data_IF_191503467147
#
_entry.id   IF_191503467147
#
_cell.length_a   1.000
_cell.length_b   1.000
_cell.length_c   1.000
_cell.angle_alpha   90.00
_cell.angle_beta   90.00
_cell.angle_gamma   90.00
#
_symmetry.space_group_name_H-M   'P 1'
#
loop_
_entity.id
_entity.type
_entity.pdbx_description
1 polymer ?
#
# COMPACT_ATOMS: atom_id res chain seq x y z
N UNK A 1 -24.19 -7.63 -3.06
CA UNK A 1 -22.97 -7.33 -1.63
C UNK A 1 -22.16 -6.13 -1.47
N UNK A 2 -22.26 -5.97 -0.44
CA UNK A 2 -21.45 -4.50 -0.47
C UNK A 2 -19.82 -4.66 0.28
N UNK A 3 -18.52 -4.05 -0.39
CA UNK A 3 -17.20 -4.21 0.08
C UNK A 3 -17.18 -2.87 1.20
N UNK A 4 -17.22 -3.16 2.14
CA UNK A 4 -16.99 -2.17 3.08
C UNK A 4 -15.20 -2.40 3.27
N UNK A 5 -14.28 -3.21 3.71
CA UNK A 5 -12.93 -3.06 4.06
C UNK A 5 -12.25 -3.70 3.44
N UNK A 6 -11.02 -3.09 2.78
CA UNK A 6 -10.04 -3.76 2.21
C UNK A 6 -8.51 -3.49 3.09
N UNK A 7 -8.02 -4.64 3.07
CA UNK A 7 -6.45 -5.11 3.42
C UNK A 7 -5.28 -5.31 2.49
N UNK A 8 -4.80 -4.61 2.06
CA UNK A 8 -3.60 -4.91 0.79
C UNK A 8 -2.42 -5.22 1.32
N UNK A 9 -2.20 -6.77 2.39
CA UNK A 9 -1.19 -7.36 2.85
C UNK A 9 -0.22 -8.15 2.26
N UNK A 10 -0.73 -8.48 1.31
CA UNK A 10 0.97 -9.09 -0.25
C UNK A 10 1.57 -8.31 0.01
N UNK A 11 2.74 -9.04 0.64
CA UNK A 11 4.41 -8.55 -0.16
C UNK A 11 5.21 -9.55 0.50
N UNK A 12 6.37 -9.16 -0.60
CA UNK A 12 7.38 -10.48 -1.05
C UNK A 12 8.57 -9.47 0.13
N UNK A 13 9.80 -10.12 0.17
CA UNK A 13 11.35 -9.64 0.30
C UNK A 13 11.93 -10.57 -1.02
N UNK A 14 13.41 -9.61 -1.05
CA UNK A 14 14.48 -10.38 -1.77
C UNK A 14 15.43 -10.83 -0.69
N UNK A 15 16.22 -11.82 -1.13
CA UNK A 15 17.33 -12.11 0.12
C UNK A 15 18.29 -10.62 -0.28
N UNK A 16 18.87 -10.71 1.15
CA UNK A 16 19.46 -9.22 1.64
C UNK A 16 21.18 -9.23 0.79
N UNK A 17 20.89 -8.09 -0.21
CA UNK A 17 22.01 -8.17 -1.09
C UNK A 17 22.35 -6.73 -1.22
N UNK A 18 23.36 -6.61 -1.51
CA UNK A 18 23.89 -5.24 -2.26
C UNK A 18 23.20 -4.77 -3.46
N UNK A 19 22.92 -3.39 -3.54
CA UNK A 19 21.83 -3.31 -4.73
C UNK A 19 22.54 -3.50 -6.38
N UNK A 20 23.91 -3.59 -6.52
CA UNK A 20 24.60 -3.43 -7.80
C UNK A 20 24.20 -5.54 -7.68
N UNK A 21 23.97 -6.35 -7.11
CA UNK A 21 24.27 -7.65 -6.93
C UNK A 21 22.15 -8.10 -6.76
N UNK A 22 21.74 -7.24 -6.77
CA UNK A 22 19.89 -7.66 -6.93
C UNK A 22 19.34 -7.32 -8.60
N UNK A 23 19.08 -8.30 -9.04
CA UNK A 23 18.68 -8.47 -10.60
C UNK A 23 17.66 -7.98 -10.44
N UNK A 24 17.10 -7.05 -12.19
CA UNK A 24 16.05 -6.46 -12.49
C UNK A 24 14.76 -7.45 -12.21
N UNK A 25 14.68 -8.39 -12.57
CA UNK A 25 13.66 -9.68 -12.86
C UNK A 25 13.80 -9.89 -10.94
N UNK A 26 14.47 -9.65 -10.25
CA UNK A 26 14.05 -9.37 -8.60
C UNK A 26 13.40 -8.49 -8.74
N UNK A 27 14.12 -6.97 -8.62
CA UNK A 27 13.45 -6.07 -8.32
C UNK A 27 12.15 -6.08 -8.78
N UNK A 28 11.70 -6.48 -10.02
CA UNK A 28 10.59 -6.05 -10.52
C UNK A 28 9.42 -7.46 -10.09
N UNK A 29 9.98 -8.11 -9.94
CA UNK A 29 9.04 -9.12 -8.76
C UNK A 29 8.71 -8.08 -7.49
N UNK A 30 9.56 -7.72 -7.02
CA UNK A 30 9.13 -7.11 -5.40
C UNK A 30 8.08 -5.83 -5.99
N UNK A 31 8.73 -5.22 -6.69
CA UNK A 31 7.61 -4.22 -7.25
C UNK A 31 5.81 -4.88 -7.40
N UNK A 32 6.14 -5.52 -8.24
CA UNK A 32 5.16 -5.89 -9.27
C UNK A 32 4.07 -6.47 -8.20
N UNK A 33 4.41 -7.14 -7.23
CA UNK A 33 3.82 -7.82 -5.87
C UNK A 33 3.30 -7.14 -4.72
N UNK A 34 4.34 -6.03 -4.44
CA UNK A 34 4.10 -4.90 -3.30
C UNK A 34 2.84 -4.08 -3.62
N UNK A 35 4.02 -3.29 -4.46
CA UNK A 35 3.09 -1.91 -5.02
C UNK A 35 2.34 -2.12 -6.33
N UNK A 36 2.34 -2.71 -7.25
CA UNK A 36 1.25 -2.80 -8.28
C UNK A 36 0.09 -3.88 -7.79
N UNK A 37 0.58 -5.15 -7.27
CA UNK A 37 -0.49 -5.29 -6.46
C UNK A 37 -1.47 -4.50 -5.89
N UNK A 38 -0.87 -4.29 -4.73
CA UNK A 38 -1.23 -3.25 -3.79
C UNK A 38 -2.17 -1.89 -4.70
N UNK A 39 -1.75 -1.25 -5.49
CA UNK A 39 -2.78 -0.28 -6.51
C UNK A 39 -3.52 -1.55 -7.20
N UNK A 40 -3.59 -2.19 -7.90
CA UNK A 40 -4.71 -3.10 -8.85
C UNK A 40 -5.65 -3.30 -7.79
N UNK A 41 -5.87 -3.71 -6.24
CA UNK A 41 -6.60 -4.53 -5.61
C UNK A 41 -6.91 -2.97 -5.14
N UNK A 42 -6.38 -1.50 -4.90
CA UNK A 42 -6.91 -0.25 -4.50
C UNK A 42 -8.33 0.04 -5.25
N UNK A 43 -7.52 0.03 -6.71
CA UNK A 43 -8.03 1.02 -7.90
C UNK A 43 -9.31 -0.23 -7.81
N UNK A 44 -9.48 -1.65 -7.93
CA UNK A 44 -10.90 -2.32 -8.14
C UNK A 44 -11.53 -1.73 -6.63
N UNK A 45 -11.31 -1.99 -5.72
CA UNK A 45 -11.75 -1.81 -4.43
C UNK A 45 -12.75 -0.32 -4.21
N UNK A 46 -12.04 0.31 -4.75
CA UNK A 46 -12.84 1.65 -4.41
C UNK A 46 -13.58 2.52 -6.22
N UNK A 47 -13.45 1.44 -7.32
CA UNK A 47 -14.52 1.51 -8.30
C UNK A 47 -15.73 0.73 -7.38
N UNK A 48 -15.76 -0.54 -6.77
CA UNK A 48 -16.71 -0.80 -6.42
C UNK A 48 -17.40 -0.15 -4.81
N UNK A 49 -16.76 0.71 -4.23
CA UNK A 49 -17.21 1.19 -3.39
C UNK A 49 -17.74 2.33 -3.56
N UNK A 50 -17.06 3.37 -4.68
CA UNK A 50 -18.39 4.68 -5.70
C UNK A 50 -19.34 4.12 -6.12
N UNK A 51 -19.42 2.66 -6.22
CA UNK A 51 -21.16 2.38 -6.86
C UNK A 51 -22.23 2.65 -6.10
N UNK A 52 -22.32 2.18 -4.69
CA UNK A 52 -23.07 2.96 -3.83
C UNK A 52 -22.63 4.13 -3.24
N UNK A 53 -23.45 5.31 -3.36
CA UNK A 53 -24.07 6.35 -2.44
C UNK A 53 -24.15 6.57 -0.96
N UNK A 54 -23.73 7.52 0.13
CA UNK A 54 -24.25 7.50 0.95
C UNK A 54 -23.84 5.80 2.13
N UNK A 55 -22.64 5.68 1.71
CA UNK A 55 -22.32 4.80 2.99
C UNK A 55 -21.32 4.84 3.50
N UNK A 56 -21.12 4.87 4.75
CA UNK A 56 -20.54 5.44 5.76
C UNK A 56 -19.51 4.28 6.14
N UNK A 57 -17.96 3.91 6.71
CA UNK A 57 -17.22 3.21 6.84
C UNK A 57 -16.94 2.41 6.28
N UNK A 58 -16.18 3.21 5.10
CA UNK A 58 -15.20 2.78 4.10
C UNK A 58 -14.01 2.76 4.41
N UNK A 59 -13.09 1.37 4.49
CA UNK A 59 -11.65 1.89 4.53
C UNK A 59 -10.88 0.86 3.31
N UNK A 60 -9.65 1.42 3.75
CA UNK A 60 -8.76 0.40 2.36
C UNK A 60 -7.08 0.49 2.98
N UNK A 61 -6.87 -0.82 3.91
CA UNK A 61 -5.22 -0.27 4.52
C UNK A 61 -4.64 -1.39 3.92
N UNK A 62 -3.32 -0.13 3.16
CA UNK A 62 -2.51 -0.89 2.82
C UNK A 62 -1.06 -0.62 4.08
N UNK A 63 -0.78 -2.05 3.72
CA UNK A 63 0.85 -2.76 4.83
C UNK A 63 2.19 -2.15 3.94
N UNK A 64 2.46 -0.85 4.40
CA UNK A 64 3.61 -0.98 4.47
C UNK A 64 5.20 -1.46 5.36
N UNK A 65 5.86 -0.34 5.10
CA UNK A 65 7.16 -1.02 6.43
C UNK A 65 8.00 -0.04 6.94
N UNK A 66 8.62 0.06 7.89
CA UNK A 66 9.41 1.15 8.78
C UNK A 66 10.91 1.39 7.70
N UNK A 67 11.24 0.33 7.14
CA UNK A 67 12.19 0.05 5.90
C UNK A 67 11.80 0.82 4.24
N UNK A 68 10.45 1.37 4.53
CA UNK A 68 9.86 2.18 3.39
C UNK A 68 9.85 3.99 3.26
N UNK A 69 10.25 4.24 4.83
CA UNK A 69 10.42 5.66 5.78
C UNK A 69 11.74 5.86 5.14
N UNK A 70 13.28 5.29 5.30
CA UNK A 70 14.27 5.51 5.80
C UNK A 70 15.24 4.75 4.83
N UNK A 71 14.90 3.65 4.31
CA UNK A 71 15.39 2.62 3.67
C UNK A 71 15.88 1.64 4.93
N UNK A 72 15.92 0.27 4.25
CA UNK A 72 16.97 -0.78 5.28
C UNK A 72 18.50 -1.51 4.42
N UNK A 73 19.62 -1.36 5.06
CA UNK A 73 20.46 -1.71 4.64
C UNK A 73 20.09 -3.46 3.58
N UNK A 74 20.45 -3.34 2.26
CA UNK A 74 20.87 -4.74 1.90
C UNK A 74 19.19 -4.88 1.24
N UNK A 75 18.17 -4.44 1.68
CA UNK A 75 16.57 -4.68 1.27
C UNK A 75 16.18 -3.46 0.44
N UNK A 76 17.22 -2.60 -1.03
CA UNK A 76 16.74 -1.64 -1.76
C UNK A 76 15.53 -1.99 -2.28
N UNK A 77 15.21 -3.24 -2.92
CA UNK A 77 13.80 -3.06 -4.06
C UNK A 77 12.65 -3.69 -2.64
N UNK A 78 13.11 -4.49 -1.77
CA UNK A 78 11.62 -3.69 -0.91
C UNK A 78 11.50 -2.68 0.10
N UNK A 79 12.32 -2.00 -0.14
CA UNK A 79 12.97 -0.37 0.64
C UNK A 79 11.92 0.49 0.18
N UNK A 80 12.06 0.60 -1.34
CA UNK A 80 11.60 1.06 -2.89
C UNK A 80 10.16 0.69 -2.56
N UNK A 81 10.48 -0.60 -2.95
CA UNK A 81 8.22 -1.23 -2.91
C UNK A 81 7.68 -0.58 -2.13
N UNK A 82 8.12 -0.32 -0.30
CA UNK A 82 7.62 0.25 1.01
C UNK A 82 7.52 1.53 1.03
N UNK A 83 8.14 2.46 0.30
CA UNK A 83 8.51 3.58 0.24
C UNK A 83 7.46 4.19 -0.94
N UNK A 84 7.09 3.82 -1.88
CA UNK A 84 6.17 3.50 -2.63
C UNK A 84 4.80 3.51 -2.52
N UNK A 85 4.26 2.66 -1.50
CA UNK A 85 3.32 2.62 -1.02
C UNK A 85 2.76 3.29 0.31
N UNK A 86 3.74 3.91 0.81
CA UNK A 86 3.24 5.31 1.63
C UNK A 86 2.84 5.98 0.55
N UNK A 87 3.72 6.63 -0.17
CA UNK A 87 3.67 7.35 -1.08
C UNK A 87 1.74 7.71 -1.45
N UNK A 88 1.83 6.15 -2.47
CA UNK A 88 0.52 5.86 -2.77
C UNK A 88 -0.23 5.99 -2.09
N UNK A 89 -0.32 5.17 -0.68
CA UNK A 89 -1.61 5.70 -0.01
C UNK A 89 -1.78 7.19 0.13
N UNK A 90 -0.88 8.38 0.64
CA UNK A 90 -0.68 9.40 1.12
C UNK A 90 -1.61 10.51 -0.04
N UNK A 91 -1.23 9.66 -1.58
CA UNK A 91 -1.29 10.66 -2.95
C UNK A 91 -3.04 10.61 -2.97
N UNK A 92 -3.48 9.32 -2.81
CA UNK A 92 -4.89 8.21 -2.48
C UNK A 92 -5.85 9.32 -2.21
N UNK A 93 -5.34 10.04 -0.95
CA UNK A 93 -6.28 11.53 -0.05
C UNK A 93 -6.53 10.76 0.94
N UNK A 94 -5.66 9.71 1.88
CA UNK A 94 -5.86 9.66 3.28
C UNK A 94 -4.79 9.89 4.18
N UNK A 95 -4.84 10.53 5.50
CA UNK A 95 -4.57 10.72 6.74
C UNK A 95 -4.15 9.19 7.06
N UNK A 96 -2.83 9.37 7.23
CA UNK A 96 -1.56 8.17 8.06
C UNK A 96 -1.48 8.15 9.47
N UNK A 97 -2.41 7.46 10.00
CA UNK A 97 -1.99 7.13 11.65
C UNK A 97 -0.74 6.19 11.95
N UNK A 98 0.07 6.34 11.80
CA UNK A 98 1.66 5.73 12.10
C UNK A 98 1.69 5.95 13.63
N UNK A 99 0.92 5.06 14.37
CA UNK A 99 1.54 4.06 15.59
C UNK A 99 2.29 2.99 15.55
N UNK A 100 3.38 2.48 16.27
CA UNK A 100 4.00 1.65 16.54
C UNK A 100 4.74 1.04 15.39
N UNK A 101 5.53 0.24 15.77
CA UNK A 101 6.73 -0.32 14.84
C UNK A 101 6.55 -1.23 13.53
N UNK A 102 4.90 -1.49 13.20
CA UNK A 102 4.31 -1.31 11.78
C UNK A 102 4.15 -0.37 11.40
N UNK A 103 4.52 0.13 10.18
CA UNK A 103 4.49 0.93 9.34
C UNK A 103 2.93 0.68 8.45
N UNK A 104 2.03 0.31 9.14
CA UNK A 104 0.77 0.54 8.24
C UNK A 104 0.02 1.58 7.88
N UNK A 105 -0.21 1.79 6.49
CA UNK A 105 -1.02 3.11 6.35
C UNK A 105 -2.46 3.10 5.92
N UNK A 106 -2.67 3.34 6.61
CA UNK A 106 -4.40 3.68 6.56
C UNK A 106 -5.02 4.10 5.56
N UNK A 107 -5.77 3.94 5.01
CA UNK A 107 -6.89 4.61 3.78
C UNK A 107 -8.10 4.79 4.07
N UNK A 108 -8.86 5.94 4.84
CA UNK A 108 -10.56 5.92 4.95
C UNK A 108 -10.75 6.89 4.29
N UNK A 109 -11.47 6.20 2.97
CA UNK A 109 -12.61 6.98 2.45
C UNK A 109 -13.83 6.90 2.82
N UNK A 110 -13.75 8.65 3.27
CA UNK A 110 -14.69 9.42 3.42
C UNK A 110 -15.53 10.49 2.56
N UNK A 111 -16.37 9.17 1.87
CA UNK A 111 -17.80 9.89 1.00
C UNK A 111 -18.36 10.44 2.04
N UNK A 112 -18.00 11.81 1.76
CA UNK A 112 -18.74 12.70 2.92
C UNK A 112 -20.30 13.11 1.84
N UNK A 113 -20.58 12.44 2.19
CA UNK A 113 -22.70 12.38 1.50
C UNK A 113 -23.70 13.51 2.69
N UNK A 114 -23.37 14.60 2.33
CA UNK A 114 -24.32 15.71 3.21
C UNK A 114 -25.53 15.72 1.92
N UNK A 115 -26.57 16.30 2.58
CA UNK A 115 -27.41 16.46 1.33
C UNK A 115 -27.43 17.92 0.56
#
# INVERSE_FOLDING_TARGET
>A
MSLSIVVNSAGIVHPASGVENVSEAVFDKVIGVNLKGTYLVTKEAVTLMLQKKNVTGRAILNIASVSGKGGYPFLSAYSASKGAVISFTKSGGVRSCARGEFASTLSFLVTRTHP
#
